data_IF_211685848381
#
_entry.id   IF_211685848381
#
_cell.length_a   1.000
_cell.length_b   1.000
_cell.length_c   1.000
_cell.angle_alpha   90.00
_cell.angle_beta   90.00
_cell.angle_gamma   90.00
#
_symmetry.space_group_name_H-M   'P 1'
#
loop_
_entity.id
_entity.type
_entity.pdbx_description
1 polymer ?
#
# COMPACT_ATOMS: atom_id res chain seq x y z
N UNK A 1 -25.22 18.20 -2.75
CA UNK A 1 -24.91 16.43 -3.77
C UNK A 1 -24.20 16.76 -4.44
N UNK A 2 -22.39 16.77 -4.82
CA UNK A 2 -22.07 16.29 -5.68
C UNK A 2 -21.35 15.01 -4.30
N UNK A 3 -21.14 14.19 -4.52
CA UNK A 3 -20.23 13.12 -5.17
C UNK A 3 -18.64 13.20 -5.32
N UNK A 4 -17.84 12.86 -4.05
CA UNK A 4 -16.50 12.38 -4.05
C UNK A 4 -16.51 11.33 -3.37
N UNK A 5 -16.80 10.36 -3.87
CA UNK A 5 -16.39 8.78 -3.70
C UNK A 5 -15.43 8.97 -4.47
N UNK A 6 -13.95 8.76 -3.47
CA UNK A 6 -12.58 9.21 -3.61
C UNK A 6 -11.86 7.77 -3.53
N UNK A 7 -11.30 7.94 -4.69
CA UNK A 7 -10.57 6.46 -5.38
C UNK A 7 -9.06 6.78 -4.24
N UNK A 8 -8.81 5.66 -3.19
CA UNK A 8 -7.77 5.50 -2.48
C UNK A 8 -6.86 4.13 -2.85
N UNK A 9 -5.72 4.53 -3.72
CA UNK A 9 -4.79 2.88 -3.83
C UNK A 9 -3.55 3.71 -3.22
N UNK A 10 -3.01 3.22 -2.09
CA UNK A 10 -1.65 3.67 -1.49
C UNK A 10 -1.29 4.79 -1.36
N UNK A 11 -2.57 5.51 -0.06
CA UNK A 11 -1.77 5.80 1.27
C UNK A 11 -2.31 5.06 2.47
N UNK A 12 -1.76 5.32 3.50
CA UNK A 12 -2.38 4.78 4.70
C UNK A 12 -3.49 5.05 4.99
N UNK A 13 -4.75 4.83 5.42
CA UNK A 13 -5.98 5.40 5.35
C UNK A 13 -5.83 6.22 7.12
N UNK A 14 -5.75 6.84 7.16
CA UNK A 14 -6.07 7.88 8.68
C UNK A 14 -7.46 7.83 9.00
N UNK A 15 -7.34 7.40 10.13
CA UNK A 15 -8.70 6.56 10.86
C UNK A 15 -10.00 7.56 11.26
N UNK A 16 -9.78 8.81 10.71
CA UNK A 16 -10.57 9.76 11.62
C UNK A 16 -11.06 10.50 10.46
N UNK A 17 -11.19 9.95 9.19
CA UNK A 17 -12.48 10.55 7.70
C UNK A 17 -13.48 9.45 8.21
N UNK A 18 -14.96 10.44 7.97
CA UNK A 18 -16.22 9.57 8.11
C UNK A 18 -16.38 8.62 7.10
N UNK A 19 -17.24 7.61 7.51
CA UNK A 19 -17.49 6.38 6.89
C UNK A 19 -17.04 6.11 5.40
N UNK A 20 -15.82 6.20 5.38
CA UNK A 20 -15.72 5.32 3.86
C UNK A 20 -16.32 3.94 3.02
N UNK A 21 -16.87 3.94 2.20
CA UNK A 21 -17.24 2.66 2.49
C UNK A 21 -16.49 1.42 1.51
N UNK A 22 -15.24 1.97 1.31
CA UNK A 22 -13.81 1.20 0.35
C UNK A 22 -13.31 0.23 1.99
N UNK A 23 -13.69 0.99 3.10
CA UNK A 23 -12.77 0.74 4.32
C UNK A 23 -12.95 -1.18 4.55
N UNK A 24 -11.72 -1.83 4.73
CA UNK A 24 -12.49 -3.20 5.17
C UNK A 24 -13.03 -3.53 6.36
N UNK A 25 -13.86 -3.95 6.72
CA UNK A 25 -15.00 -4.19 8.06
C UNK A 25 -14.16 -5.33 8.37
N UNK A 26 -13.64 -4.87 10.32
CA UNK A 26 -12.83 -5.39 10.64
C UNK A 26 -13.71 -6.13 12.08
N UNK A 27 -13.36 -7.03 12.85
CA UNK A 27 -14.26 -7.76 13.96
C UNK A 27 -13.88 -6.72 15.29
N UNK A 28 -14.22 -7.13 15.89
CA UNK A 28 -13.53 -6.51 18.13
C UNK A 28 -12.15 -7.28 17.97
N UNK A 29 -11.56 -7.90 17.28
CA UNK A 29 -10.14 -8.01 17.66
C UNK A 29 -9.35 -7.52 16.43
N UNK A 30 -9.40 -6.83 15.49
CA UNK A 30 -8.92 -6.14 13.75
C UNK A 30 -8.79 -7.17 13.52
N UNK A 31 -9.44 -8.41 12.97
CA UNK A 31 -9.64 -9.27 12.04
C UNK A 31 -10.71 -8.57 10.90
N UNK A 32 -10.12 -8.98 9.90
CA UNK A 32 -10.84 -8.95 8.59
C UNK A 32 -12.37 -9.79 8.97
N UNK A 33 -13.73 -8.52 8.91
CA UNK A 33 -14.97 -9.84 8.32
C UNK A 33 -14.79 -10.08 6.84
N UNK A 34 -15.26 -11.20 6.24
CA UNK A 34 -15.27 -11.21 4.77
C UNK A 34 -16.60 -10.80 4.36
N UNK A 35 -16.72 -10.25 3.19
CA UNK A 35 -18.38 -9.83 2.86
C UNK A 35 -18.69 -11.52 2.46
N UNK A 36 -20.22 -11.71 2.10
CA UNK A 36 -20.67 -12.57 2.12
C UNK A 36 -20.18 -13.45 0.94
N UNK A 37 -19.82 -14.72 1.18
CA UNK A 37 -19.18 -15.68 -0.13
C UNK A 37 -17.77 -15.01 -0.47
N UNK A 38 -17.29 -14.19 0.56
CA UNK A 38 -16.11 -14.17 0.03
C UNK A 38 -15.41 -15.35 0.73
N UNK A 39 -13.74 -16.11 0.78
CA UNK A 39 -13.47 -16.46 1.15
C UNK A 39 -11.83 -16.57 1.48
N UNK A 40 -11.81 -16.49 2.64
CA UNK A 40 -10.43 -16.58 2.94
C UNK A 40 -9.44 -17.90 2.77
N UNK A 41 -8.32 -17.13 1.99
CA UNK A 41 -7.30 -18.02 1.82
C UNK A 41 -6.10 -18.27 2.47
N UNK A 42 -5.92 -17.25 3.17
CA UNK A 42 -4.46 -17.12 3.72
C UNK A 42 -4.24 -16.12 4.49
N UNK A 43 -3.44 -16.33 5.87
CA UNK A 43 -2.53 -14.77 6.52
C UNK A 43 -1.38 -15.01 6.60
N UNK A 44 -0.67 -13.90 6.36
CA UNK A 44 0.96 -13.30 6.36
C UNK A 44 1.08 -12.40 6.93
N UNK A 45 1.88 -12.26 7.98
CA UNK A 45 2.79 -11.40 8.93
C UNK A 45 4.20 -10.70 8.27
N UNK A 46 4.10 -9.69 7.71
CA UNK A 46 4.62 -8.89 6.59
C UNK A 46 4.81 -7.38 6.84
N UNK A 47 6.22 -6.89 6.09
CA UNK A 47 6.50 -4.96 6.27
C UNK A 47 5.14 -4.75 5.45
N UNK A 48 4.49 -3.45 5.40
CA UNK A 48 4.28 -3.27 4.26
C UNK A 48 4.60 -1.57 4.15
N UNK A 49 4.58 -1.47 2.91
CA UNK A 49 5.06 -0.05 2.19
C UNK A 49 4.26 0.32 1.31
N UNK A 50 4.24 1.76 0.61
CA UNK A 50 3.34 2.22 -0.12
C UNK A 50 4.74 2.83 -1.13
N UNK A 51 4.35 2.73 -2.59
CA UNK A 51 5.42 2.97 -3.57
C UNK A 51 5.04 3.58 -4.40
N UNK A 52 4.84 4.57 -5.17
CA UNK A 52 4.51 5.38 -6.43
C UNK A 52 5.92 4.97 -7.22
N UNK A 53 5.66 4.24 -8.44
CA UNK A 53 6.61 3.57 -9.28
C UNK A 53 6.66 4.45 -11.16
N UNK A 54 7.52 5.20 -11.07
CA UNK A 54 7.60 6.11 -12.31
C UNK A 54 8.74 5.30 -13.20
N UNK A 55 8.73 6.09 -14.41
CA UNK A 55 9.52 5.61 -15.74
C UNK A 55 11.05 5.47 -15.37
N UNK A 56 11.55 6.47 -14.37
CA UNK A 56 12.48 6.57 -13.94
C UNK A 56 12.74 6.69 -12.09
N UNK A 57 12.05 6.58 -11.58
CA UNK A 57 12.16 6.81 -10.15
C UNK A 57 10.82 5.45 -9.32
N UNK A 58 11.42 5.00 -8.46
CA UNK A 58 10.78 4.22 -7.62
C UNK A 58 10.89 5.34 -6.17
N UNK A 59 9.67 5.41 -5.55
CA UNK A 59 9.77 6.18 -4.57
C UNK A 59 8.91 5.87 -3.67
N UNK A 60 9.43 5.18 -2.41
CA UNK A 60 8.78 4.59 -1.09
C UNK A 60 8.23 6.40 -0.64
N UNK A 61 6.81 6.20 -0.71
CA UNK A 61 5.69 7.40 -0.18
C UNK A 61 5.69 6.95 1.43
N UNK A 62 5.28 5.67 1.85
CA UNK A 62 5.16 5.62 3.06
C UNK A 62 5.52 4.24 3.52
N UNK A 63 5.29 3.71 4.75
CA UNK A 63 6.03 2.28 5.56
C UNK A 63 5.25 2.50 6.61
N UNK A 64 4.98 1.29 7.17
CA UNK A 64 4.29 0.96 8.31
C UNK A 64 5.74 0.82 9.28
N UNK A 65 5.49 1.03 10.80
CA UNK A 65 6.48 0.79 11.54
C UNK A 65 7.08 -0.53 11.93
N UNK A 66 6.13 -1.53 12.27
CA UNK A 66 5.80 -2.56 12.32
C UNK A 66 5.45 -3.11 11.61
N UNK A 67 5.68 -4.58 11.17
CA UNK A 67 4.81 -6.09 10.33
C UNK A 67 3.39 -5.65 10.72
N UNK A 68 2.44 -5.70 9.62
CA UNK A 68 1.24 -5.97 9.56
C UNK A 68 0.55 -7.09 9.32
N UNK A 69 -0.55 -7.98 9.71
CA UNK A 69 -0.83 -8.80 9.29
C UNK A 69 -1.93 -8.20 8.18
N UNK A 70 -1.51 -9.56 7.46
CA UNK A 70 -1.98 -9.43 5.67
C UNK A 70 -2.55 -10.71 5.60
N UNK A 71 -4.47 -10.10 5.26
CA UNK A 71 -5.27 -11.29 4.81
C UNK A 71 -5.27 -11.53 3.20
N UNK A 72 -5.11 -12.76 2.68
CA UNK A 72 -6.00 -12.71 1.38
C UNK A 72 -7.47 -13.46 1.62
N UNK A 73 -7.79 -13.00 0.37
CA UNK A 73 -8.99 -13.59 0.05
C UNK A 73 -9.49 -13.73 -1.20
N UNK A 74 -10.88 -14.19 -1.92
CA UNK A 74 -10.81 -14.66 -3.44
C UNK A 74 -11.33 -13.73 -3.56
N UNK A 75 -11.17 -12.25 -3.15
CA UNK A 75 -11.91 -11.32 -4.06
C UNK A 75 -10.82 -9.93 -3.69
N UNK A 76 -9.97 -9.41 -2.51
CA UNK A 76 -8.76 -8.82 -2.09
C UNK A 76 -7.66 -9.06 -1.25
N UNK A 77 -7.18 -8.29 -0.90
CA UNK A 77 -6.33 -8.48 0.03
C UNK A 77 -6.55 -7.65 1.18
N UNK A 78 -6.36 -7.56 2.27
CA UNK A 78 -6.55 -6.78 3.56
C UNK A 78 -4.89 -6.41 4.53
N UNK A 79 -4.42 -5.05 4.79
CA UNK A 79 -3.31 -5.65 5.37
C UNK A 79 -4.20 -4.68 6.74
N UNK A 80 -3.86 -4.90 8.07
CA UNK A 80 -3.94 -4.23 9.12
C UNK A 80 -2.91 -4.43 10.12
N UNK A 81 -2.47 -3.73 10.90
CA UNK A 81 -1.46 -3.05 11.38
C UNK A 81 -2.06 -1.97 13.01
N UNK A 82 -1.32 -2.97 14.01
CA UNK A 82 -1.80 -2.81 15.22
C UNK A 82 -0.96 -2.01 16.16
N UNK A 83 -0.65 -0.40 17.09
CA UNK A 83 0.40 -0.03 17.27
C UNK A 83 1.17 0.73 16.62
N UNK A 84 0.56 1.51 15.70
CA UNK A 84 1.33 2.20 14.58
C UNK A 84 0.61 3.90 14.86
N UNK A 85 1.33 4.47 15.83
CA UNK A 85 1.17 5.76 15.58
C UNK A 85 1.62 6.07 14.46
N UNK A 86 0.55 6.60 13.18
CA UNK A 86 0.92 7.51 12.20
C UNK A 86 1.08 8.74 12.74
N UNK A 87 2.51 9.03 12.65
CA UNK A 87 3.04 10.36 12.82
C UNK A 87 2.50 11.62 11.65
N UNK A 88 0.95 11.80 11.49
CA UNK A 88 0.81 12.94 10.97
C UNK A 88 1.55 14.27 10.78
N UNK A 89 2.78 15.02 9.93
CA UNK A 89 2.75 15.49 9.75
C UNK A 89 1.83 17.00 9.92
N UNK A 90 1.76 17.84 10.93
CA UNK A 90 0.47 18.65 10.84
C UNK A 90 0.58 19.61 9.46
N UNK A 91 -0.18 19.74 8.77
CA UNK A 91 -0.93 21.18 8.01
C UNK A 91 -0.57 22.36 8.80
N UNK A 92 0.07 23.09 8.15
CA UNK A 92 0.18 24.50 9.10
C UNK A 92 -0.62 25.15 9.21
N UNK A 93 -1.99 24.68 9.20
CA UNK A 93 -3.44 25.63 9.35
C UNK A 93 -4.11 25.32 10.36
N UNK A 94 -3.52 25.58 11.89
CA UNK A 94 -4.66 25.84 12.53
C UNK A 94 -3.81 26.71 13.73
N UNK A 95 -3.82 27.88 13.51
CA UNK A 95 -3.90 29.15 14.53
C UNK A 95 -5.77 29.45 15.23
N UNK A 96 -6.20 28.75 16.17
CA UNK A 96 -6.86 29.78 17.17
C UNK A 96 -7.30 28.71 17.91
N UNK A 97 -7.20 28.55 19.50
CA UNK A 97 -8.25 28.38 20.96
C UNK A 97 -8.32 27.05 20.88
N UNK A 98 -7.34 27.64 22.49
CA UNK A 98 -7.66 26.24 23.46
C UNK A 98 -9.11 26.17 24.40
N UNK A 99 -9.04 25.19 24.12
CA UNK A 99 -9.74 24.68 25.70
C UNK A 99 -10.35 22.96 25.94
N UNK A 100 -9.57 22.21 26.56
CA UNK A 100 -9.53 21.01 27.16
C UNK A 100 -11.22 20.26 26.04
N UNK A 101 -10.45 19.61 25.03
CA UNK A 101 -10.72 18.36 24.80
C UNK A 101 -9.78 17.26 24.80
N UNK A 102 -10.14 16.46 25.66
CA UNK A 102 -9.70 15.23 25.69
C UNK A 102 -8.77 14.27 24.54
N UNK A 103 -7.59 14.04 24.14
CA UNK A 103 -7.13 13.60 22.71
C UNK A 103 -8.28 12.26 22.90
N UNK A 104 -8.66 12.45 22.31
CA UNK A 104 -9.51 10.50 21.77
C UNK A 104 -8.27 10.30 21.27
N UNK A 105 -7.73 8.71 21.62
CA UNK A 105 -6.88 8.52 21.71
C UNK A 105 -7.56 7.48 20.30
N UNK A 106 -7.40 8.20 18.82
CA UNK A 106 -7.43 8.08 17.38
C UNK A 106 -6.74 6.61 17.78
N UNK A 107 -7.65 5.33 17.26
CA UNK A 107 -6.80 4.23 17.75
C UNK A 107 -5.42 4.20 16.78
N UNK A 108 -5.03 3.21 17.60
CA UNK A 108 -3.56 2.58 16.61
C UNK A 108 -3.55 1.69 15.63
N UNK A 109 -4.11 1.74 14.98
CA UNK A 109 -4.82 1.23 14.15
C UNK A 109 -4.67 1.23 12.79
N UNK A 110 -3.99 0.67 11.80
CA UNK A 110 -3.90 1.22 10.49
C UNK A 110 -4.37 0.08 9.66
N UNK A 111 -4.78 0.34 8.69
CA UNK A 111 -5.59 -0.58 7.59
C UNK A 111 -5.76 -0.24 6.51
N UNK A 112 -5.89 -1.38 5.34
CA UNK A 112 -6.20 -0.74 3.83
C UNK A 112 -6.40 -2.15 3.04
N UNK A 113 -6.76 -2.22 1.91
CA UNK A 113 -7.45 -3.00 1.41
C UNK A 113 -6.66 -2.83 -0.73
N UNK A 114 -6.95 -4.14 -1.43
CA UNK A 114 -6.53 -3.93 -2.75
C UNK A 114 -7.46 -4.82 -2.86
N UNK A 115 -8.57 -4.67 -3.94
CA UNK A 115 -8.98 -5.59 -4.29
C UNK A 115 -8.68 -6.68 -6.04
N UNK A 116 -9.07 -7.41 -6.50
CA UNK A 116 -8.69 -7.79 -7.74
C UNK A 116 -9.14 -7.38 -9.25
N UNK A 117 -9.65 -6.67 -9.04
CA UNK A 117 -10.07 -5.82 -10.35
C UNK A 117 -8.92 -4.76 -10.37
N UNK A 118 -7.62 -4.09 -9.40
CA UNK A 118 -7.12 -3.30 -9.75
C UNK A 118 -5.63 -3.94 -10.14
N UNK A 119 -5.03 -5.13 -9.87
CA UNK A 119 -3.41 -4.79 -9.81
C UNK A 119 -3.51 -5.54 -11.14
N UNK A 120 -2.31 -4.44 -11.92
CA UNK A 120 -1.97 -4.53 -13.03
C UNK A 120 -0.49 -5.78 -13.19
N UNK A 121 0.25 -5.90 -12.50
CA UNK A 121 1.03 -6.75 -12.74
C UNK A 121 1.79 -7.08 -10.93
N UNK A 122 2.41 -8.08 -10.68
CA UNK A 122 3.30 -8.83 -9.65
C UNK A 122 5.13 -8.50 -9.93
N UNK A 123 5.47 -8.05 -9.03
CA UNK A 123 7.14 -8.01 -8.96
C UNK A 123 7.36 -8.41 -7.84
N UNK A 124 8.35 -9.29 -7.84
CA UNK A 124 8.84 -10.07 -6.77
C UNK A 124 10.49 -10.18 -6.92
N UNK A 125 10.72 -9.47 -5.97
CA UNK A 125 12.31 -9.07 -5.79
C UNK A 125 13.11 -9.78 -4.20
N UNK A 126 14.56 -10.44 -5.10
CA UNK A 126 15.15 -10.74 -3.55
C UNK A 126 15.96 -9.26 -2.98
N UNK A 127 15.73 -9.11 -1.84
CA UNK A 127 16.07 -7.93 -1.02
C UNK A 127 18.10 -8.46 -0.67
N UNK A 128 18.17 -9.42 -0.18
CA UNK A 128 19.23 -10.49 0.02
C UNK A 128 19.01 -10.60 1.27
N UNK A 129 19.85 -11.07 1.93
CA UNK A 129 20.02 -11.86 3.41
C UNK A 129 18.41 -12.96 3.84
N UNK A 130 17.92 -13.61 2.65
CA UNK A 130 17.09 -14.61 3.03
C UNK A 130 15.78 -13.55 3.11
N UNK A 131 15.32 -12.30 2.41
CA UNK A 131 14.78 -11.93 2.39
C UNK A 131 14.33 -11.36 1.11
N UNK A 132 12.43 -11.13 1.37
CA UNK A 132 12.01 -10.92 -0.38
C UNK A 132 11.26 -9.74 -0.41
N UNK A 133 11.05 -8.97 -1.33
CA UNK A 133 9.64 -8.13 -1.61
C UNK A 133 8.65 -8.34 -2.74
N UNK A 134 7.23 -8.33 -2.49
CA UNK A 134 6.46 -8.29 -3.36
C UNK A 134 6.10 -6.89 -3.27
N UNK A 135 6.06 -6.68 -5.00
CA UNK A 135 4.99 -5.53 -5.23
C UNK A 135 3.75 -5.80 -5.53
N UNK A 136 2.56 -5.22 -5.36
CA UNK A 136 1.59 -5.30 -6.15
C UNK A 136 0.84 -3.76 -6.46
N UNK A 137 1.27 -3.93 -7.94
CA UNK A 137 1.31 -3.04 -8.60
C UNK A 137 -0.17 -2.95 -9.19
N UNK A 138 -0.73 -2.00 -9.18
CA UNK A 138 -1.89 -1.13 -10.18
C UNK A 138 -1.74 0.13 -11.34
N UNK A 139 -2.19 0.04 -12.28
CA UNK A 139 -2.23 1.15 -13.79
C UNK A 139 -3.11 1.89 -12.28
N UNK A 140 -2.75 2.97 -13.40
CA UNK A 140 -3.47 4.84 -12.35
C UNK A 140 -3.82 5.32 -14.18
N UNK A 141 -5.70 6.03 -14.13
CA UNK A 141 -5.44 6.61 -15.17
C UNK A 141 -4.70 8.51 -14.72
N UNK A 142 -4.47 8.84 -15.83
CA UNK A 142 -4.12 10.24 -15.91
C UNK A 142 -2.75 10.41 -15.56
N UNK A 143 -2.05 9.64 -15.22
CA UNK A 143 -0.85 9.81 -14.88
C UNK A 143 0.39 8.32 -15.40
N UNK A 144 1.65 8.48 -15.60
CA UNK A 144 2.74 8.09 -15.70
C UNK A 144 3.40 6.72 -14.99
N UNK A 145 3.03 7.09 -13.47
CA UNK A 145 3.67 6.51 -12.31
C UNK A 145 2.46 6.23 -12.08
N UNK A 146 2.82 4.63 -11.57
CA UNK A 146 1.53 3.47 -11.36
C UNK A 146 1.93 3.23 -9.38
N UNK A 147 0.57 3.12 -8.73
CA UNK A 147 0.82 3.32 -7.21
C UNK A 147 1.11 1.77 -7.16
N UNK A 148 1.96 1.29 -5.77
CA UNK A 148 2.41 0.13 -5.75
C UNK A 148 2.37 -0.18 -4.37
N UNK A 149 1.74 -1.60 -3.58
CA UNK A 149 1.97 -1.99 -2.18
C UNK A 149 3.14 -2.75 -2.15
N UNK A 150 4.12 -2.76 -1.65
CA UNK A 150 4.90 -3.40 -1.41
C UNK A 150 4.58 -4.63 -0.06
N UNK A 151 5.06 -5.59 0.04
CA UNK A 151 5.31 -6.71 0.89
C UNK A 151 6.51 -7.11 0.87
N UNK A 152 7.11 -7.16 2.37
CA UNK A 152 8.46 -7.47 2.47
C UNK A 152 8.81 -8.26 3.84
N UNK A 153 9.73 -9.54 3.48
CA UNK A 153 9.93 -10.65 4.67
C UNK A 153 10.50 -11.70 4.62
N UNK A 154 10.57 -12.71 4.66
CA UNK A 154 10.96 -14.10 4.63
C UNK A 154 11.08 -14.23 3.21
N UNK A 155 11.68 -14.83 2.20
CA UNK A 155 11.67 -15.21 0.67
C UNK A 155 10.49 -16.17 0.63
N UNK A 156 10.85 -17.35 1.51
CA UNK A 156 9.70 -18.91 1.71
C UNK A 156 8.10 -17.82 1.11
N UNK A 157 7.79 -17.19 2.64
CA UNK A 157 6.12 -16.74 2.59
C UNK A 157 6.04 -16.00 1.69
N UNK A 158 7.20 -15.15 0.99
CA UNK A 158 6.60 -13.66 0.26
C UNK A 158 6.66 -14.22 -1.23
N UNK A 159 7.53 -15.75 -1.43
CA UNK A 159 7.15 -16.64 -2.89
C UNK A 159 5.90 -16.85 -3.31
N UNK A 160 5.34 -17.69 -1.61
CA UNK A 160 4.39 -18.15 -1.31
C UNK A 160 3.16 -17.64 -1.51
N UNK A 161 2.88 -16.32 -0.96
CA UNK A 161 1.86 -15.36 -1.05
C UNK A 161 2.00 -14.72 -2.49
N UNK A 162 3.26 -14.12 -3.19
CA UNK A 162 3.16 -14.09 -4.88
C UNK A 162 2.64 -15.06 -5.48
N UNK A 163 2.74 -16.34 -5.20
CA UNK A 163 1.87 -17.51 -6.03
C UNK A 163 0.23 -17.24 -5.77
N UNK A 164 -0.05 -17.04 -4.26
CA UNK A 164 -1.38 -16.95 -4.06
C UNK A 164 -2.06 -15.65 -4.53
N UNK A 165 -1.41 -14.54 -4.70
CA UNK A 165 -2.61 -13.49 -5.22
C UNK A 165 -1.99 -13.52 -6.59
N UNK A 166 -1.66 -14.13 -7.06
CA UNK A 166 -1.18 -14.04 -8.78
C UNK A 166 -2.34 -15.14 -9.14
N UNK A 167 -2.94 -16.18 -8.74
CA UNK A 167 -4.22 -17.03 -8.78
C UNK A 167 -5.04 -16.43 -8.23
N UNK A 168 -5.16 -15.91 -7.14
CA UNK A 168 -6.69 -15.11 -6.59
C UNK A 168 -6.85 -14.03 -7.92
N UNK A 169 -6.10 -13.21 -8.30
CA UNK A 169 -5.99 -11.70 -8.95
C UNK A 169 -6.72 -12.72 -10.20
N UNK A 170 -6.28 -13.97 -10.92
CA UNK A 170 -6.43 -14.21 -12.02
C UNK A 170 -8.14 -15.40 -12.13
N UNK A 171 -7.91 -16.22 -11.23
CA UNK A 171 -9.66 -16.65 -10.67
C UNK A 171 -10.35 -15.81 -10.55
N UNK A 172 -10.35 -14.46 -10.35
CA UNK A 172 -11.13 -13.42 -9.75
C UNK A 172 -11.88 -12.82 -10.72
N UNK A 173 -10.88 -12.56 -11.83
CA UNK A 173 -11.12 -11.39 -13.10
C UNK A 173 -12.20 -12.99 -14.01
N UNK A 174 -11.53 -14.52 -14.03
CA UNK A 174 -12.07 -15.35 -14.74
C UNK A 174 -13.25 -15.85 -14.07
N UNK A 175 -14.04 -15.43 -12.96
CA UNK A 175 -15.18 -15.90 -12.12
C UNK A 175 -16.49 -14.21 -12.45
N UNK A 176 -15.53 -13.08 -13.16
CA UNK A 176 -15.98 -11.87 -13.34
C UNK A 176 -15.57 -11.14 -14.18
N UNK A 177 -16.08 -11.86 -15.55
CA UNK A 177 -16.18 -11.38 -16.79
C UNK A 177 -16.36 -10.10 -17.14
N UNK A 178 -17.64 -9.69 -16.44
CA UNK A 178 -18.44 -8.40 -17.13
C UNK A 178 -17.99 -7.42 -16.23
N UNK A 179 -16.92 -7.70 -14.92
CA UNK A 179 -15.97 -6.51 -14.65
C UNK A 179 -15.05 -6.17 -15.42
N UNK A 180 -14.31 -6.92 -16.11
CA UNK A 180 -13.53 -6.78 -16.52
C UNK A 180 -13.45 -7.03 -18.37
N UNK A 181 -13.13 -6.45 -19.36
CA UNK A 181 -13.16 -6.57 -20.91
C UNK A 181 -12.43 -7.30 -21.16
N UNK A 182 -12.02 -8.70 -20.98
CA UNK A 182 -10.88 -9.57 -21.75
C UNK A 182 -11.24 -10.35 -22.77
N UNK A 183 -10.21 -9.80 -23.95
CA UNK A 183 -9.97 -10.65 -24.66
C UNK A 183 -9.76 -11.73 -25.14
N UNK A 184 -9.75 -12.75 -25.97
CA UNK A 184 -9.62 -14.18 -25.26
C UNK A 184 -8.12 -14.34 -25.14
N UNK A 185 -7.12 -13.97 -25.73
CA UNK A 185 -5.59 -14.08 -25.61
C UNK A 185 -5.69 -13.80 -23.98
N UNK A 186 -5.91 -12.69 -23.31
CA UNK A 186 -5.93 -12.32 -22.11
C UNK A 186 -6.46 -13.56 -21.47
N UNK A 187 -7.47 -14.10 -21.16
CA UNK A 187 -8.06 -15.05 -20.44
C UNK A 187 -7.56 -16.12 -20.63
N UNK A 188 -6.43 -16.30 -22.01
CA UNK A 188 -5.58 -17.57 -21.71
C UNK A 188 -4.31 -17.23 -20.83
N UNK A 189 -4.52 -16.37 -20.68
CA UNK A 189 -3.18 -16.11 -20.01
C UNK A 189 -3.43 -16.08 -18.63
N UNK A 190 -4.74 -15.59 -18.13
CA UNK A 190 -5.28 -15.71 -16.72
C UNK A 190 -5.57 -17.20 -16.68
N UNK A 191 -5.93 -17.65 -17.17
CA UNK A 191 -6.10 -19.35 -17.19
C UNK A 191 -4.79 -20.17 -16.49
N UNK A 192 -3.73 -19.73 -17.49
CA UNK A 192 -2.27 -20.16 -16.98
C UNK A 192 -1.88 -19.39 -15.48
N UNK A 193 -2.29 -18.37 -15.35
CA UNK A 193 -1.37 -17.88 -13.89
C UNK A 193 -2.70 -18.28 -12.64
N UNK A 194 -3.96 -18.89 -12.75
CA UNK A 194 -4.40 -19.78 -11.89
C UNK A 194 -4.01 -21.05 -11.97
N UNK A 195 -3.48 -21.89 -12.76
CA UNK A 195 -2.76 -23.48 -13.08
C UNK A 195 -1.90 -23.05 -12.17
N UNK A 196 -0.81 -24.11 -11.10
CA UNK A 196 -0.34 -24.86 -10.28
C UNK A 196 0.94 -24.58 -11.11
N UNK A 197 1.22 -24.11 -12.27
CA UNK A 197 2.19 -23.85 -12.76
C UNK A 197 3.61 -23.35 -11.90
N UNK A 198 4.67 -23.59 -11.76
CA UNK A 198 5.61 -22.82 -10.73
C UNK A 198 5.65 -21.35 -10.80
N UNK A 199 5.73 -20.69 -9.94
CA UNK A 199 5.41 -19.75 -8.69
C UNK A 199 5.64 -18.33 -9.90
N UNK A 200 6.02 -17.07 -9.77
CA UNK A 200 6.97 -15.81 -9.96
C UNK A 200 7.90 -16.20 -9.09
N UNK A 201 9.07 -16.90 -10.78
CA UNK A 201 10.74 -16.75 -10.49
C UNK A 201 10.60 -15.19 -10.65
N UNK A 202 11.80 -14.67 -9.38
CA UNK A 202 12.42 -13.07 -9.66
C UNK A 202 11.85 -12.54 -10.53
N UNK A 203 11.25 -11.53 -10.78
CA UNK A 203 10.92 -11.11 -11.66
C UNK A 203 9.52 -10.15 -11.82
N UNK A 204 8.55 -10.30 -13.19
CA UNK A 204 7.65 -9.48 -13.12
C UNK A 204 6.47 -10.70 -13.62
N UNK A 205 5.31 -10.31 -13.73
CA UNK A 205 4.19 -11.04 -13.46
C UNK A 205 2.90 -10.21 -14.28
N UNK A 206 2.65 -9.97 -15.44
CA UNK A 206 1.51 -8.94 -16.04
C UNK A 206 0.11 -9.77 -15.42
N UNK A 207 -0.97 -9.50 -15.01
CA UNK A 207 -2.10 -9.77 -14.70
C UNK A 207 -3.16 -8.75 -15.41
N UNK A 208 -3.58 -9.58 -17.22
CA UNK A 208 -4.15 -8.55 -17.66
C UNK A 208 -6.45 -8.22 -17.17
N UNK A 209 -6.43 -7.44 -17.67
CA UNK A 209 -7.68 -6.75 -17.22
C UNK A 209 -7.91 -6.25 -15.97
N UNK A 210 -6.76 -5.47 -15.53
CA UNK A 210 -6.72 -4.26 -14.50
C UNK A 210 -7.65 -3.24 -15.08
N UNK A 211 -8.61 -2.51 -13.87
CA UNK A 211 -9.22 -1.17 -14.13
C UNK A 211 -8.20 -0.44 -13.55
N UNK A 212 -7.95 0.50 -14.17
CA UNK A 212 -7.07 1.68 -13.30
C UNK A 212 -7.53 2.19 -12.29
N UNK A 213 -6.83 2.93 -11.20
CA UNK A 213 -7.03 3.41 -10.07
C UNK A 213 -7.19 4.80 -10.22
N UNK A 214 -8.06 5.43 -10.14
CA UNK A 214 -8.08 7.32 -10.35
C UNK A 214 -7.46 7.38 -9.22
N UNK A 215 -6.42 8.92 -8.88
CA UNK A 215 -5.80 9.68 -7.95
C UNK A 215 -6.73 11.08 -7.61
N UNK A 216 -6.94 11.21 -6.25
CA UNK A 216 -7.94 11.84 -6.04
C UNK A 216 -7.59 13.36 -6.12
N UNK A 217 -6.50 13.29 -5.73
CA UNK A 217 -5.42 14.83 -5.94
C UNK A 217 -4.80 14.55 -6.82
N UNK A 218 -4.23 15.12 -7.47
CA UNK A 218 -2.87 15.52 -8.61
C UNK A 218 -2.01 15.73 -7.37
N UNK A 219 -1.97 16.19 -6.00
CA UNK A 219 -0.89 16.45 -5.18
C UNK A 219 -0.49 15.30 -4.64
N UNK A 220 -1.00 14.22 -4.21
CA UNK A 220 -1.01 12.96 -4.11
C UNK A 220 0.18 12.85 -4.76
N UNK A 221 0.43 12.74 -5.95
CA UNK A 221 1.17 12.05 -7.10
C UNK A 221 2.65 13.18 -7.22
N UNK A 222 2.56 14.48 -7.15
CA UNK A 222 3.50 15.49 -7.54
C UNK A 222 4.01 15.98 -6.34
N UNK A 223 3.91 15.37 -4.86
CA UNK A 223 4.95 15.61 -3.66
C UNK A 223 6.11 15.19 -4.04
N UNK A 224 6.75 15.86 -3.43
CA UNK A 224 8.43 15.61 -3.48
C UNK A 224 8.45 14.41 -2.12
N UNK A 225 9.08 13.20 -1.94
CA UNK A 225 9.17 12.97 -0.91
C UNK A 225 10.22 13.74 0.50
N UNK A 226 9.45 14.31 1.37
CA UNK A 226 10.37 14.65 2.03
C UNK A 226 11.05 13.82 2.66
N UNK A 227 12.28 14.43 2.42
CA UNK A 227 13.63 14.07 2.90
C UNK A 227 13.34 13.59 4.37
N UNK A 228 13.28 12.27 4.82
CA UNK A 228 13.90 11.64 6.29
C UNK A 228 15.09 12.37 6.76
N UNK A 229 15.10 13.52 7.38
CA UNK A 229 15.70 13.98 8.11
C UNK A 229 16.25 13.28 9.12
N UNK A 230 17.39 12.91 8.86
CA UNK A 230 18.37 11.81 9.50
C UNK A 230 18.41 12.78 10.92
N UNK A 231 18.19 11.74 12.42
CA UNK A 231 18.37 12.76 13.34
C UNK A 231 19.99 13.21 13.46
N UNK A 232 20.97 12.57 12.88
CA UNK A 232 21.88 12.81 12.93
C UNK A 232 22.92 14.17 11.78
N UNK A 233 21.90 14.89 11.46
CA UNK A 233 22.94 15.99 11.25
C UNK A 233 23.15 16.50 12.00
N UNK A 234 24.40 16.43 13.23
CA UNK A 234 24.61 17.50 13.99
C UNK A 234 25.34 18.49 13.39
N UNK A 235 24.76 19.34 13.77
CA UNK A 235 25.44 21.29 13.46
C UNK A 235 26.89 21.25 13.91
N UNK A 236 27.47 20.76 13.01
CA UNK A 236 28.93 20.82 13.31
C UNK A 236 29.20 23.13 12.55
N UNK A 237 28.53 23.41 13.31
CA UNK A 237 28.81 25.08 13.57
C UNK A 237 29.97 25.10 14.00
N UNK A 238 31.55 25.81 13.54
CA UNK A 238 32.50 26.14 13.67
C UNK A 238 32.44 27.03 14.75
N UNK A 239 32.71 26.67 16.11
CA UNK A 239 32.76 28.06 17.01
C UNK A 239 33.24 29.79 16.80
N UNK A 240 32.22 30.47 16.61
CA UNK A 240 33.24 31.61 16.83
C UNK A 240 33.97 32.11 17.92
N UNK A 241 35.33 32.03 17.65
CA UNK A 241 36.43 32.18 18.87
C UNK A 241 36.23 33.83 18.47
N UNK A 242 35.64 34.70 19.50
CA UNK A 242 35.94 35.99 19.77
C UNK A 242 36.95 36.14 20.78
N UNK A 243 38.11 36.15 20.91
CA UNK A 243 38.09 37.46 22.47
C UNK A 243 38.92 38.84 21.90
N UNK A 244 38.80 39.73 22.86
CA UNK A 244 38.81 41.14 22.02
C UNK A 244 40.31 41.33 22.27
N UNK A 245 40.19 42.98 22.25
CA UNK A 245 40.86 43.96 23.29
C UNK A 245 42.15 44.58 22.36
N UNK A 246 42.33 46.37 22.23
CA UNK A 246 42.92 47.19 22.31
C UNK A 246 43.96 47.09 21.04
N UNK A 247 44.51 48.44 20.36
CA UNK A 247 44.23 49.71 20.58
C UNK A 247 44.00 50.59 19.77
#
# INVERSE_FOLDING_TARGET
>A
MPEDAAPFFVGPHRFDADADPTRPVLDRRYALVPEPGERMLGHHLLRVAGHLLGPTEDVRCWALPTPATITVTDRRLVYVCSGSELSVVPGRDSRTGARHRRPVRLSRLVSGQIRWQWPSRLELADLGDGTAELRVVCDALRTIRQPALALSGPVGPVTGLARQVRRSVAGYRLANPDLVDLSPPERDVLTTRVAASPGPMLGTVTLPGSLPVEFLSRDDYYRPPVAEASPWARSDAPARDQPGSAC
#
